data_IF_079796581471
#
_entry.id   IF_079796581471
#
_cell.length_a   1.000
_cell.length_b   1.000
_cell.length_c   1.000
_cell.angle_alpha   90.00
_cell.angle_beta   90.00
_cell.angle_gamma   90.00
#
_symmetry.space_group_name_H-M   'P 1'
#
loop_
_entity.id
_entity.type
_entity.pdbx_description
1 polymer ?
#
# COMPACT_ATOMS: atom_id res chain seq x y z
N UNK A 1 17.59 12.31 -57.00
CA UNK A 1 16.53 12.99 -56.21
C UNK A 1 15.37 12.05 -55.75
N UNK A 2 15.25 11.82 -54.41
CA UNK A 2 14.45 11.28 -53.40
C UNK A 2 13.39 12.38 -52.49
N UNK A 3 12.17 12.63 -52.59
CA UNK A 3 12.23 14.11 -51.61
C UNK A 3 12.30 13.55 -49.94
N UNK A 4 12.95 14.55 -49.69
CA UNK A 4 12.93 14.15 -47.63
C UNK A 4 11.13 14.24 -47.72
N UNK A 5 10.72 13.36 -46.75
CA UNK A 5 9.36 13.34 -46.03
C UNK A 5 9.19 14.33 -44.91
N UNK A 6 8.20 15.36 -45.40
CA UNK A 6 7.57 15.96 -44.30
C UNK A 6 7.79 15.79 -43.17
N UNK A 7 8.22 16.61 -42.15
CA UNK A 7 8.62 16.57 -41.08
C UNK A 7 7.07 16.24 -40.02
N UNK A 8 7.27 15.00 -39.09
CA UNK A 8 5.66 15.09 -38.16
C UNK A 8 5.80 16.19 -36.95
N UNK A 9 5.08 17.07 -37.46
CA UNK A 9 4.77 17.94 -35.93
C UNK A 9 4.21 17.15 -34.98
N UNK A 10 5.41 16.84 -34.24
CA UNK A 10 4.65 16.12 -32.48
C UNK A 10 4.27 17.44 -31.98
N UNK A 11 2.68 17.68 -32.59
CA UNK A 11 1.90 18.96 -31.20
C UNK A 11 2.04 17.79 -30.04
N UNK A 12 2.66 18.47 -28.90
CA UNK A 12 2.48 18.13 -27.89
C UNK A 12 1.97 18.56 -26.96
N UNK A 13 1.00 17.11 -26.90
CA UNK A 13 -0.20 16.88 -26.48
C UNK A 13 -0.11 17.49 -25.01
N UNK A 14 -0.81 18.53 -24.72
CA UNK A 14 -1.06 19.13 -23.80
C UNK A 14 -1.13 17.86 -22.41
N UNK A 15 -0.60 18.22 -21.37
CA UNK A 15 -0.77 17.51 -20.18
C UNK A 15 -2.21 17.25 -19.87
N UNK A 16 -2.98 15.74 -19.70
CA UNK A 16 -3.99 16.12 -19.34
C UNK A 16 -3.92 16.95 -17.54
N UNK A 17 -5.22 17.90 -17.75
CA UNK A 17 -5.54 19.03 -16.32
C UNK A 17 -6.57 18.13 -15.36
N UNK A 18 -6.91 18.16 -14.16
CA UNK A 18 -7.93 18.21 -13.44
C UNK A 18 -8.64 19.54 -13.24
N UNK A 19 -9.87 19.18 -13.91
CA UNK A 19 -10.93 20.05 -13.99
C UNK A 19 -11.13 20.66 -12.87
N UNK A 20 -10.92 20.17 -11.33
CA UNK A 20 -11.54 20.20 -10.27
C UNK A 20 -10.88 19.57 -9.18
N UNK A 21 -10.31 20.10 -8.07
CA UNK A 21 -9.27 19.28 -6.91
C UNK A 21 -10.90 19.00 -6.14
N UNK A 22 -11.51 17.98 -6.04
CA UNK A 22 -12.48 17.56 -5.97
C UNK A 22 -12.24 15.61 -6.06
N UNK A 23 -12.96 15.35 -5.02
CA UNK A 23 -13.66 13.92 -5.66
C UNK A 23 -14.31 13.79 -6.65
N UNK A 24 -15.28 14.21 -7.24
CA UNK A 24 -15.79 14.27 -8.40
C UNK A 24 -14.71 14.42 -9.63
N UNK A 25 -14.27 15.76 -9.29
CA UNK A 25 -13.18 15.69 -10.00
C UNK A 25 -12.08 14.78 -10.59
N UNK A 26 -11.94 14.30 -9.80
CA UNK A 26 -10.70 13.08 -9.51
C UNK A 26 -11.26 11.88 -9.92
N UNK A 27 -12.32 11.46 -9.92
CA UNK A 27 -13.27 10.63 -10.38
C UNK A 27 -13.22 10.31 -11.74
N UNK A 28 -14.20 12.02 -12.22
CA UNK A 28 -14.06 12.44 -13.55
C UNK A 28 -12.68 11.81 -14.24
N UNK A 29 -11.79 12.73 -13.86
CA UNK A 29 -10.03 12.79 -14.74
C UNK A 29 -10.23 11.35 -15.11
N UNK A 30 -9.95 10.45 -14.03
CA UNK A 30 -9.86 8.41 -13.90
C UNK A 30 -10.36 7.97 -14.91
N UNK A 31 -12.02 8.70 -14.99
CA UNK A 31 -12.85 8.31 -15.99
C UNK A 31 -12.12 8.48 -17.59
N UNK A 32 -11.53 9.25 -17.80
CA UNK A 32 -11.23 10.23 -19.03
C UNK A 32 -10.17 9.42 -19.71
N UNK A 33 -10.56 9.71 -21.17
CA UNK A 33 -9.15 9.01 -22.01
C UNK A 33 -7.82 9.66 -21.47
N UNK A 34 -7.82 10.86 -21.24
CA UNK A 34 -6.95 11.74 -20.97
C UNK A 34 -5.67 10.65 -19.81
N UNK A 35 -6.59 10.12 -18.76
CA UNK A 35 -6.02 9.64 -18.11
C UNK A 35 -5.46 8.43 -17.97
N UNK A 36 -4.58 7.70 -19.04
CA UNK A 36 -4.14 6.78 -19.24
C UNK A 36 -3.31 5.80 -18.68
N UNK A 37 -2.71 6.64 -17.25
CA UNK A 37 -1.16 6.02 -16.63
C UNK A 37 -1.31 6.87 -15.39
N UNK A 38 -1.28 5.62 -14.70
CA UNK A 38 -1.86 5.67 -13.13
C UNK A 38 -0.91 4.61 -12.09
N UNK A 39 -0.02 5.46 -11.70
CA UNK A 39 0.63 4.92 -10.66
C UNK A 39 -0.15 5.23 -9.11
N UNK A 40 -0.08 4.17 -8.46
CA UNK A 40 -1.12 3.82 -7.05
C UNK A 40 0.56 3.68 -6.05
N UNK A 41 0.45 4.61 -4.76
CA UNK A 41 1.57 4.21 -3.77
C UNK A 41 0.17 4.15 -2.74
N UNK A 42 0.80 2.78 -1.82
CA UNK A 42 -0.74 1.85 -1.37
C UNK A 42 0.69 2.12 0.50
N UNK A 43 -0.36 1.85 1.43
CA UNK A 43 0.09 2.07 2.50
C UNK A 43 -1.22 1.38 3.48
N UNK A 44 -0.93 0.63 4.86
CA UNK A 44 -1.55 -0.42 5.49
C UNK A 44 -3.00 0.23 5.73
N UNK A 45 -3.54 1.35 5.20
CA UNK A 45 -4.89 2.31 5.09
C UNK A 45 -5.81 1.45 4.16
N UNK A 46 -5.17 1.03 3.27
CA UNK A 46 -5.68 0.08 2.12
C UNK A 46 -6.41 -1.06 2.55
N UNK A 47 -5.76 -1.30 3.56
CA UNK A 47 -6.37 -3.16 3.90
C UNK A 47 -6.85 -2.80 5.45
N UNK A 48 -7.03 -1.92 6.09
CA UNK A 48 -7.91 -1.10 7.68
C UNK A 48 -9.32 -1.97 7.20
N UNK A 49 -9.62 -1.86 6.50
CA UNK A 49 -11.33 -2.70 6.16
C UNK A 49 -11.36 -3.92 5.35
N UNK A 50 -10.18 -4.82 6.07
CA UNK A 50 -10.16 -6.20 5.52
C UNK A 50 -10.11 -6.54 6.66
N UNK A 51 -9.84 -5.73 8.46
CA UNK A 51 -10.15 -6.30 9.54
C UNK A 51 -8.07 -6.28 9.71
N UNK A 52 -7.01 -5.75 9.35
CA UNK A 52 -5.47 -5.66 8.86
C UNK A 52 -5.57 -3.76 9.66
N UNK A 53 -5.23 -4.05 11.29
CA UNK A 53 -4.85 -2.79 11.58
C UNK A 53 -3.77 -2.18 11.07
N UNK A 54 -3.92 -0.42 10.84
CA UNK A 54 -2.57 0.09 10.20
C UNK A 54 -1.80 0.32 11.83
N UNK A 55 -0.30 1.09 11.47
CA UNK A 55 0.69 1.34 12.14
C UNK A 55 0.16 2.53 13.62
N UNK A 56 -0.06 3.69 12.64
CA UNK A 56 -0.49 4.41 13.23
C UNK A 56 -1.66 5.28 14.17
N UNK A 57 -2.70 5.17 13.56
CA UNK A 57 -4.00 5.49 14.03
C UNK A 57 -4.10 5.13 15.36
N UNK A 58 -5.15 5.90 16.09
CA UNK A 58 -5.66 5.65 17.68
C UNK A 58 -5.86 4.28 17.85
N UNK A 59 -6.06 3.47 16.88
CA UNK A 59 -6.30 2.09 16.81
C UNK A 59 -5.46 1.06 16.18
N UNK A 60 -4.20 1.62 15.69
CA UNK A 60 -3.34 1.24 15.24
C UNK A 60 -2.50 0.44 15.90
N UNK A 61 -1.50 -0.42 15.00
CA UNK A 61 -0.51 -1.56 16.19
C UNK A 61 0.07 -1.01 17.60
N UNK A 62 0.95 0.32 16.90
CA UNK A 62 1.49 1.19 17.92
C UNK A 62 0.62 2.14 19.41
N UNK A 63 -0.22 1.84 19.63
CA UNK A 63 -1.58 2.71 19.83
C UNK A 63 -1.45 1.43 20.77
N UNK A 64 -1.79 -0.03 20.15
CA UNK A 64 -2.39 -1.03 20.83
C UNK A 64 -1.71 -2.39 21.49
N UNK A 65 0.39 -1.90 21.31
CA UNK A 65 0.84 -2.87 21.68
C UNK A 65 0.87 -3.54 23.02
N UNK A 66 1.00 -4.50 23.27
CA UNK A 66 0.63 -5.47 24.50
C UNK A 66 1.79 -5.73 25.33
N UNK A 67 2.84 -4.08 25.71
CA UNK A 67 4.36 -4.37 25.80
C UNK A 67 4.87 -4.88 27.35
N UNK A 68 3.40 -5.14 27.98
CA UNK A 68 3.53 -5.51 29.11
C UNK A 68 3.42 -7.42 28.99
N UNK A 69 2.87 -7.93 27.90
CA UNK A 69 2.81 -9.32 27.68
C UNK A 69 3.83 -10.03 26.58
N UNK A 70 4.83 -9.04 26.09
CA UNK A 70 5.93 -9.14 24.92
C UNK A 70 7.07 -9.81 25.67
N UNK A 71 8.03 -10.61 25.22
CA UNK A 71 8.62 -11.55 26.11
C UNK A 71 10.06 -10.11 25.67
N UNK A 72 10.47 -9.48 25.83
CA UNK A 72 10.97 -8.28 26.14
C UNK A 72 11.83 -8.09 27.35
N UNK A 73 13.15 -7.46 27.58
CA UNK A 73 13.75 -7.09 29.01
C UNK A 73 12.81 -5.71 29.52
N UNK A 74 13.50 -5.61 30.71
CA UNK A 74 12.43 -4.45 31.46
C UNK A 74 13.32 -3.61 30.68
N UNK A 75 14.50 -3.30 30.44
CA UNK A 75 15.20 -1.76 29.30
C UNK A 75 13.95 -1.83 28.30
N UNK A 76 14.22 -3.02 27.59
CA UNK A 76 13.32 -2.62 25.44
C UNK A 76 11.94 -2.42 26.17
N UNK A 77 11.20 -3.06 26.93
CA UNK A 77 9.98 -2.49 27.21
C UNK A 77 9.35 -1.25 27.39
N UNK A 78 10.44 -0.80 28.49
CA UNK A 78 10.56 1.09 28.61
C UNK A 78 10.82 1.77 27.12
N UNK A 79 12.11 1.03 26.30
CA UNK A 79 12.50 1.55 24.98
C UNK A 79 10.78 1.85 24.13
N UNK A 80 10.51 0.62 23.90
CA UNK A 80 9.15 0.52 23.46
C UNK A 80 7.69 1.47 23.19
N UNK A 81 7.61 1.60 25.13
CA UNK A 81 6.81 2.55 25.14
C UNK A 81 7.08 4.25 24.64
N UNK A 82 8.53 4.35 25.36
CA UNK A 82 8.69 5.65 24.53
C UNK A 82 8.43 5.76 23.05
N UNK A 83 9.02 4.80 22.46
CA UNK A 83 9.18 4.66 20.95
C UNK A 83 8.75 3.29 20.36
N UNK A 84 7.01 3.22 20.47
CA UNK A 84 6.47 2.06 19.52
C UNK A 84 7.13 1.39 18.53
N UNK A 85 7.78 2.41 17.61
CA UNK A 85 8.88 1.77 16.18
C UNK A 85 9.58 0.87 16.55
N UNK A 86 10.60 0.60 18.05
CA UNK A 86 11.21 -0.11 18.31
C UNK A 86 11.04 -1.61 18.32
N UNK A 87 10.28 -1.75 18.42
CA UNK A 87 10.02 -3.21 18.19
C UNK A 87 9.30 -3.94 16.95
N UNK A 88 9.16 -3.26 16.00
CA UNK A 88 9.47 -3.41 14.80
C UNK A 88 10.87 -2.86 13.88
N UNK A 89 11.97 -2.90 14.37
CA UNK A 89 13.20 -2.31 14.31
C UNK A 89 14.63 -3.56 14.00
N UNK A 90 15.16 -3.61 12.84
CA UNK A 90 15.93 -4.49 12.41
C UNK A 90 16.84 -4.89 13.73
N UNK A 91 17.47 -3.94 14.17
CA UNK A 91 18.19 -4.17 15.58
C UNK A 91 17.49 -4.43 16.61
N UNK A 92 16.56 -4.14 16.94
CA UNK A 92 15.80 -5.27 18.18
C UNK A 92 15.79 -6.89 17.55
N UNK A 93 15.36 -6.60 16.53
CA UNK A 93 14.63 -7.96 15.80
C UNK A 93 16.14 -9.06 15.51
N UNK A 94 17.45 -8.68 15.61
CA UNK A 94 18.70 -9.10 15.56
C UNK A 94 19.01 -9.45 16.55
N UNK A 95 18.75 -8.78 17.99
CA UNK A 95 18.96 -9.30 19.34
C UNK A 95 18.32 -10.30 19.34
N UNK A 96 16.91 -9.90 19.18
CA UNK A 96 15.76 -11.09 19.89
C UNK A 96 14.50 -11.01 18.76
N UNK A 97 14.52 -11.66 17.90
CA UNK A 97 13.19 -12.22 17.48
C UNK A 97 11.63 -12.08 17.80
N UNK A 98 11.66 -12.78 19.30
CA UNK A 98 10.43 -12.92 19.88
C UNK A 98 9.46 -11.54 20.15
N UNK A 99 10.16 -10.39 20.67
CA UNK A 99 8.87 -9.39 21.02
C UNK A 99 8.27 -8.98 19.39
N UNK A 100 8.86 -9.12 18.36
CA UNK A 100 8.63 -8.76 17.11
C UNK A 100 7.59 -10.07 16.47
N UNK A 101 8.04 -11.08 16.97
CA UNK A 101 7.11 -12.29 16.46
C UNK A 101 5.67 -12.32 16.89
N UNK A 102 5.90 -12.07 18.59
CA UNK A 102 4.51 -11.71 18.99
C UNK A 102 3.49 -10.86 18.93
N UNK A 103 3.94 -9.73 18.75
CA UNK A 103 3.57 -8.69 18.10
C UNK A 103 2.82 -8.72 17.14
N UNK A 104 2.96 -9.59 16.09
CA UNK A 104 2.85 -10.11 14.76
C UNK A 104 2.18 -11.50 14.59
N UNK A 105 2.28 -11.95 15.41
CA UNK A 105 1.51 -13.45 15.44
C UNK A 105 0.21 -13.55 15.14
N UNK A 106 -0.81 -12.31 15.35
CA UNK A 106 -1.94 -12.66 14.90
C UNK A 106 -2.12 -12.55 13.54
N UNK A 107 -1.28 -11.43 12.67
CA UNK A 107 -1.18 -11.51 11.57
C UNK A 107 -0.66 -12.45 10.81
N UNK A 108 0.38 -12.74 11.10
CA UNK A 108 1.23 -14.09 10.32
C UNK A 108 0.26 -15.41 10.79
N UNK A 109 -0.12 -15.59 11.71
CA UNK A 109 -1.21 -16.56 11.53
C UNK A 109 -2.45 -16.54 10.71
N UNK A 110 -3.31 -14.81 10.10
CA UNK A 110 -4.64 -14.96 9.89
C UNK A 110 -4.18 -14.78 8.37
N UNK A 111 -2.53 -14.61 7.75
CA UNK A 111 -2.54 -14.72 6.63
C UNK A 111 -2.13 -15.99 6.32
N UNK A 112 -1.59 -16.68 6.87
CA UNK A 112 -1.08 -18.44 7.15
C UNK A 112 -2.87 -18.84 6.58
N UNK A 113 -3.42 -18.46 7.44
CA UNK A 113 -5.07 -19.40 7.54
C UNK A 113 -5.99 -18.34 6.31
N UNK A 114 -5.45 -17.56 5.67
CA UNK A 114 -6.13 -16.75 4.68
C UNK A 114 -7.37 -16.12 4.85
N UNK A 115 -7.36 -15.79 6.14
CA UNK A 115 -8.46 -14.91 7.02
C UNK A 115 -8.94 -13.57 6.30
N UNK A 116 -8.35 -12.96 6.06
CA UNK A 116 -8.32 -11.26 5.14
C UNK A 116 -8.88 -11.49 3.85
N UNK A 117 -9.76 -10.58 2.96
CA UNK A 117 -9.70 -10.39 1.46
C UNK A 117 -9.66 -9.19 0.97
N UNK A 118 -9.14 -8.87 -0.03
CA UNK A 118 -9.07 -7.51 -1.10
C UNK A 118 -10.30 -6.39 -0.45
N UNK A 119 -9.86 -5.09 -0.10
CA UNK A 119 -10.83 -4.26 0.44
C UNK A 119 -11.54 -3.50 -0.75
N UNK A 120 -12.64 -2.48 -0.90
CA UNK A 120 -12.66 -1.77 -2.26
C UNK A 120 -11.92 -1.28 -2.33
N UNK A 121 -10.55 -0.59 -2.08
CA UNK A 121 -9.22 -0.23 -2.34
C UNK A 121 -8.51 -0.94 -3.50
N UNK A 122 -8.43 -2.22 -3.46
CA UNK A 122 -7.48 -3.23 -3.79
C UNK A 122 -8.41 -3.44 -5.33
N UNK A 123 -9.82 -3.21 -4.93
CA UNK A 123 -10.87 -3.72 -6.54
C UNK A 123 -10.99 -2.60 -6.73
N UNK A 124 -10.87 -0.99 -6.56
CA UNK A 124 -10.14 -0.07 -7.24
C UNK A 124 -9.34 -0.16 -8.43
N UNK A 125 -7.82 -1.13 -8.04
CA UNK A 125 -6.92 -0.98 -8.38
C UNK A 125 -6.67 -2.10 -10.10
N UNK A 126 -7.82 -3.03 -9.63
CA UNK A 126 -8.21 -3.79 -10.61
C UNK A 126 -9.28 -3.41 -11.60
N UNK A 127 -10.06 -2.39 -11.32
CA UNK A 127 -10.85 -1.83 -12.11
C UNK A 127 -9.66 -0.57 -13.17
N UNK A 128 -9.03 -0.26 -12.56
CA UNK A 128 -7.79 0.46 -13.24
C UNK A 128 -7.32 -0.07 -14.62
N UNK A 129 -6.88 -1.71 -14.06
CA UNK A 129 -5.49 -2.40 -14.65
C UNK A 129 -6.69 -3.10 -15.85
N UNK A 130 -7.78 -3.49 -15.33
CA UNK A 130 -8.93 -3.50 -16.49
C UNK A 130 -9.54 -2.12 -17.60
N UNK A 131 -9.63 -1.37 -17.22
CA UNK A 131 -9.47 -0.21 -18.18
C UNK A 131 -8.04 -0.20 -18.87
N UNK A 132 -6.82 -0.82 -19.00
CA UNK A 132 -5.73 -1.03 -19.36
C UNK A 132 -5.17 0.50 -18.73
N UNK A 133 -5.46 1.26 -17.63
CA UNK A 133 -4.74 2.40 -17.16
C UNK A 133 -3.86 2.62 -16.01
N UNK A 134 -3.94 1.26 -15.34
CA UNK A 134 -3.04 1.35 -14.17
C UNK A 134 -1.61 0.97 -14.67
N UNK A 135 -0.75 1.44 -14.41
CA UNK A 135 0.88 1.23 -14.38
C UNK A 135 1.74 0.74 -13.63
N UNK A 136 1.15 0.83 -12.46
CA UNK A 136 1.90 0.37 -11.40
C UNK A 136 1.36 0.44 -10.29
N UNK A 137 1.36 -0.74 -9.14
CA UNK A 137 1.02 -0.58 -7.81
C UNK A 137 2.40 -0.90 -6.78
N UNK A 138 3.10 0.25 -6.23
CA UNK A 138 3.62 0.18 -5.40
C UNK A 138 2.81 0.03 -4.25
N UNK A 139 3.24 -0.61 -2.94
CA UNK A 139 2.88 -1.24 -1.80
C UNK A 139 3.91 -1.21 -0.71
N UNK A 140 3.46 -0.87 0.53
CA UNK A 140 4.57 -0.70 1.51
C UNK A 140 3.70 -2.10 2.78
N UNK A 141 2.71 -2.73 2.09
CA UNK A 141 1.88 -3.63 2.25
C UNK A 141 2.18 -4.82 2.98
N UNK A 142 2.83 -5.81 3.33
CA UNK A 142 3.01 -7.35 3.67
C UNK A 142 2.14 -8.22 3.88
N UNK A 143 0.81 -7.78 2.99
CA UNK A 143 -0.06 -8.69 4.01
C UNK A 143 -0.81 -9.22 2.51
N UNK A 144 -0.33 -9.23 1.52
CA UNK A 144 -0.52 -10.40 0.32
C UNK A 144 -2.26 -9.88 -0.18
N UNK A 145 -2.59 -8.81 0.06
CA UNK A 145 -3.80 -8.63 -0.67
C UNK A 145 -3.98 -8.19 -1.96
N UNK A 146 -3.19 -7.56 -2.38
CA UNK A 146 -2.56 -6.87 -4.08
C UNK A 146 -2.57 -8.46 -4.81
N UNK A 147 -1.79 -9.67 -3.85
CA UNK A 147 -1.18 -10.56 -4.62
C UNK A 147 -2.86 -11.62 -5.04
N UNK A 148 -3.88 -11.14 -4.37
CA UNK A 148 -5.44 -12.00 -4.39
C UNK A 148 -6.10 -11.42 -5.03
N UNK A 149 -5.74 -10.07 -6.21
CA UNK A 149 -6.15 -9.36 -7.31
C UNK A 149 -5.79 -10.05 -8.90
N UNK A 150 -6.85 -9.55 -9.73
CA UNK A 150 -6.55 -9.77 -10.79
C UNK A 150 -5.77 -9.37 -11.84
N UNK A 151 -4.50 -8.58 -10.80
CA UNK A 151 -3.38 -7.22 -11.68
C UNK A 151 -2.62 -8.49 -12.20
N UNK A 152 -2.09 -8.18 -13.32
CA UNK A 152 -1.26 -8.84 -13.66
C UNK A 152 0.41 -8.38 -13.06
N UNK A 153 1.34 -9.79 -12.71
CA UNK A 153 2.30 -9.07 -12.07
C UNK A 153 3.43 -8.82 -12.99
N UNK A 154 3.63 -8.98 -13.93
CA UNK A 154 4.41 -8.12 -14.99
C UNK A 154 3.93 -7.83 -16.13
N UNK A 155 4.06 -6.08 -16.13
CA UNK A 155 3.66 -5.56 -17.62
C UNK A 155 5.00 -4.90 -17.94
#
# INVERSE_FOLDING_TARGET
ARPCGSGRSSSAMKAPRLVANSREGVAGFLRSEACANVGVLAGAGVSVAAGIPDFRSPTGLYATLPVDRISATAAQRELIRREPTYVVERGMFLQTALPYLEVRRPFILGTHEGRWRPTAAHRLFEALDAQRKLARVYTQNIDGLDLMTSIARER
#
